data_IF_078524587954
#
_entry.id   IF_078524587954
#
_cell.length_a   1.000
_cell.length_b   1.000
_cell.length_c   1.000
_cell.angle_alpha   90.00
_cell.angle_beta   90.00
_cell.angle_gamma   90.00
#
_symmetry.space_group_name_H-M   'P 1'
#
loop_
_entity.id
_entity.type
_entity.pdbx_description
1 polymer ?
#
# COMPACT_ATOMS: atom_id res chain seq x y z
N UNK A 1 17.27 -23.43 -38.47
CA UNK A 1 16.96 -22.55 -37.26
C UNK A 1 16.13 -22.48 -36.49
N UNK A 2 16.27 -23.36 -35.21
CA UNK A 2 15.34 -23.24 -34.28
C UNK A 2 16.21 -21.83 -33.45
N UNK A 3 15.36 -20.85 -33.15
CA UNK A 3 16.19 -19.71 -32.18
C UNK A 3 15.77 -20.73 -30.80
N UNK A 4 16.54 -20.41 -30.03
CA UNK A 4 16.54 -21.05 -28.51
C UNK A 4 15.47 -19.94 -28.07
N UNK A 5 14.44 -20.02 -26.82
CA UNK A 5 14.38 -19.11 -25.93
C UNK A 5 15.67 -18.69 -25.18
N UNK A 6 15.95 -17.03 -24.93
CA UNK A 6 16.83 -17.26 -24.15
C UNK A 6 16.46 -17.13 -23.11
N UNK A 7 17.18 -17.70 -21.90
CA UNK A 7 17.36 -17.56 -20.69
C UNK A 7 17.42 -16.06 -19.97
N UNK A 8 16.35 -15.61 -19.60
CA UNK A 8 16.23 -14.33 -18.75
C UNK A 8 16.74 -14.78 -17.02
N UNK A 9 17.64 -13.81 -17.24
CA UNK A 9 18.73 -13.65 -15.50
C UNK A 9 17.79 -12.85 -15.04
N UNK A 10 17.33 -13.91 -13.75
CA UNK A 10 16.61 -13.22 -12.98
C UNK A 10 17.31 -12.63 -11.62
N UNK A 11 17.27 -10.95 -12.39
CA UNK A 11 17.77 -9.84 -10.81
C UNK A 11 18.64 -8.60 -11.95
N UNK A 12 17.98 -7.80 -11.97
CA UNK A 12 18.24 -6.74 -12.19
C UNK A 12 16.68 -6.01 -12.30
N UNK A 13 16.12 -4.83 -10.97
CA UNK A 13 14.89 -3.65 -10.96
C UNK A 13 15.74 -2.79 -12.17
N UNK A 14 15.57 -2.59 -13.39
CA UNK A 14 16.01 -1.35 -14.01
C UNK A 14 14.73 -0.37 -13.62
N UNK A 15 15.12 0.57 -12.83
CA UNK A 15 14.12 1.80 -12.44
C UNK A 15 13.78 2.09 -13.92
N UNK A 16 12.20 2.21 -14.02
CA UNK A 16 11.87 2.41 -14.91
C UNK A 16 11.36 4.00 -15.08
N UNK A 17 12.03 5.19 -16.01
CA UNK A 17 11.38 6.30 -15.78
C UNK A 17 10.28 6.69 -15.63
N UNK A 18 10.21 7.16 -14.44
CA UNK A 18 8.44 7.99 -14.24
C UNK A 18 8.53 8.97 -15.40
N UNK A 19 7.53 8.81 -15.86
CA UNK A 19 6.85 10.05 -16.72
C UNK A 19 6.60 11.02 -16.47
N UNK A 20 7.21 12.12 -16.31
CA UNK A 20 6.90 13.59 -16.45
C UNK A 20 5.95 14.25 -16.48
N UNK A 21 4.45 13.87 -16.11
CA UNK A 21 3.16 14.09 -16.52
C UNK A 21 2.88 15.22 -15.25
N UNK A 22 3.23 16.63 -16.03
CA UNK A 22 2.77 17.51 -15.38
C UNK A 22 1.07 18.15 -14.61
N UNK A 23 1.15 17.85 -13.17
CA UNK A 23 -0.15 18.02 -12.47
C UNK A 23 0.03 19.80 -12.82
N UNK A 24 -0.78 19.99 -13.44
CA UNK A 24 -1.29 21.24 -13.36
C UNK A 24 -2.52 21.41 -12.42
N UNK A 25 -1.67 22.14 -11.36
CA UNK A 25 -2.51 22.80 -10.23
C UNK A 25 -3.04 23.81 -10.56
N UNK A 26 -4.72 24.01 -10.65
CA UNK A 26 -5.42 24.76 -10.83
C UNK A 26 -4.92 25.71 -9.77
N UNK A 27 -4.55 27.09 -9.31
CA UNK A 27 -4.69 27.53 -8.57
C UNK A 27 -4.81 28.83 -9.01
N UNK A 28 -5.89 29.55 -8.23
CA UNK A 28 -6.90 30.63 -8.59
C UNK A 28 -8.22 30.44 -7.56
N UNK A 29 -8.43 30.76 -6.50
CA UNK A 29 -9.21 32.10 -5.66
C UNK A 29 -8.69 31.74 -4.18
N UNK A 30 -7.27 32.28 -4.10
CA UNK A 30 -7.48 32.84 -2.29
C UNK A 30 -8.35 34.26 -1.97
N UNK A 31 -9.29 33.70 -1.56
CA UNK A 31 -10.34 34.85 -0.85
C UNK A 31 -9.27 35.36 0.26
N UNK A 32 -9.04 36.70 0.31
CA UNK A 32 -8.54 37.29 1.46
C UNK A 32 -9.20 37.39 2.29
N UNK A 33 -9.35 36.76 3.57
CA UNK A 33 -9.81 37.22 4.86
C UNK A 33 -9.58 38.43 5.21
N UNK A 34 -9.77 39.13 5.79
CA UNK A 34 -9.36 40.78 6.26
C UNK A 34 -9.93 40.13 7.54
N UNK A 35 -8.99 39.57 8.09
CA UNK A 35 -9.07 39.98 9.95
C UNK A 35 -9.07 41.27 10.31
N UNK A 36 -10.12 41.44 11.46
CA UNK A 36 -9.65 43.06 11.76
C UNK A 36 -8.98 42.56 13.26
N UNK A 37 -7.73 44.07 14.00
CA UNK A 37 -7.57 43.88 14.97
C UNK A 37 -7.82 43.51 16.14
N UNK A 38 -9.21 43.61 16.13
CA UNK A 38 -10.14 42.96 17.59
C UNK A 38 -9.83 41.26 17.64
N UNK A 39 -9.64 40.84 16.43
CA UNK A 39 -9.32 39.26 16.43
C UNK A 39 -8.22 38.55 16.81
N UNK A 40 -7.22 39.41 16.94
CA UNK A 40 -5.88 38.70 16.81
C UNK A 40 -5.79 38.25 18.55
N UNK A 41 -6.17 39.15 19.60
CA UNK A 41 -5.99 39.09 20.77
C UNK A 41 -6.30 37.71 21.79
N UNK A 42 -7.05 37.53 20.68
CA UNK A 42 -8.13 36.31 21.60
C UNK A 42 -6.74 34.98 20.76
N UNK A 43 -6.13 35.14 20.51
CA UNK A 43 -5.42 33.95 19.61
C UNK A 43 -3.74 33.72 20.77
N UNK A 44 -3.52 34.79 21.86
CA UNK A 44 -2.37 34.50 22.36
C UNK A 44 -2.54 33.60 23.98
N UNK A 45 -3.67 33.35 23.80
CA UNK A 45 -4.09 32.84 25.30
C UNK A 45 -4.43 31.15 25.28
N UNK A 46 -4.37 30.61 23.61
CA UNK A 46 -4.15 29.44 23.39
C UNK A 46 -2.53 28.31 23.52
N UNK A 47 -1.77 29.00 23.68
CA UNK A 47 -0.27 28.97 23.65
C UNK A 47 0.48 27.96 24.58
N UNK A 48 -0.34 27.35 25.58
CA UNK A 48 0.38 26.04 26.13
C UNK A 48 0.08 25.26 27.11
N UNK A 49 -1.51 24.56 26.29
CA UNK A 49 -1.75 23.48 26.54
C UNK A 49 -2.17 22.67 25.57
N UNK A 50 -1.27 22.18 24.28
CA UNK A 50 -1.34 21.70 23.67
C UNK A 50 -0.16 21.07 23.27
N UNK A 51 0.71 20.37 24.49
CA UNK A 51 1.77 19.75 24.34
C UNK A 51 2.10 18.51 24.90
N UNK A 52 0.73 18.04 25.43
CA UNK A 52 0.62 16.87 26.30
C UNK A 52 -0.62 16.29 25.01
N UNK A 53 -1.46 16.41 24.52
CA UNK A 53 -2.38 16.09 23.76
C UNK A 53 -2.07 14.88 22.50
N UNK A 54 -0.67 14.58 22.21
CA UNK A 54 0.12 13.77 21.79
C UNK A 54 1.21 12.56 21.85
N UNK A 55 1.05 12.40 23.64
CA UNK A 55 1.93 11.74 24.39
C UNK A 55 1.12 10.50 24.89
N UNK A 56 -0.20 10.34 24.96
CA UNK A 56 -0.66 9.41 24.87
C UNK A 56 -1.88 8.11 23.95
N UNK A 57 -2.38 9.26 23.14
CA UNK A 57 -3.47 8.85 22.39
C UNK A 57 -3.03 8.30 21.14
N UNK A 58 -1.53 8.23 20.82
CA UNK A 58 -1.11 7.69 19.28
C UNK A 58 -2.10 6.52 19.11
N UNK A 59 -2.89 6.94 18.27
CA UNK A 59 -3.46 5.57 16.94
C UNK A 59 -2.67 4.36 16.46
N UNK A 60 -3.06 3.60 17.43
CA UNK A 60 -2.10 2.08 17.23
C UNK A 60 -2.63 1.72 15.60
N UNK A 61 -1.80 2.04 15.01
CA UNK A 61 -1.48 2.18 13.46
C UNK A 61 -1.12 0.49 13.18
N UNK A 62 -0.47 -0.11 14.07
CA UNK A 62 -0.05 -1.89 14.24
C UNK A 62 -1.52 -2.39 13.80
N UNK A 63 -2.60 -2.12 15.43
CA UNK A 63 -3.35 -2.82 14.95
C UNK A 63 -4.72 -2.58 14.23
N UNK A 64 -4.92 -1.29 13.82
CA UNK A 64 -5.89 -1.02 12.66
C UNK A 64 -5.39 -1.85 11.19
N UNK A 65 -4.01 -1.64 11.15
CA UNK A 65 -3.40 -2.10 9.84
C UNK A 65 -3.88 -3.96 9.66
N UNK A 66 -3.47 -4.14 11.13
CA UNK A 66 -4.01 -6.11 11.48
C UNK A 66 -5.47 -6.17 11.53
N UNK A 67 -5.76 -5.35 11.63
CA UNK A 67 -7.82 -5.07 12.14
C UNK A 67 -8.18 -5.38 10.24
N UNK A 68 -7.43 -4.60 9.49
CA UNK A 68 -8.38 -4.55 8.37
C UNK A 68 -7.30 -5.60 7.36
N UNK A 69 -6.73 -6.39 7.74
CA UNK A 69 -5.70 -7.59 6.78
C UNK A 69 -5.95 -8.72 7.18
N UNK A 70 -6.69 -9.06 8.78
CA UNK A 70 -6.93 -9.99 8.92
C UNK A 70 -8.60 -10.08 9.03
N UNK A 71 -9.17 -11.66 8.76
CA UNK A 71 -10.17 -11.54 8.89
C UNK A 71 -10.91 -12.24 10.91
N UNK A 72 -12.08 -11.99 10.90
CA UNK A 72 -12.98 -12.13 12.02
C UNK A 72 -12.45 -13.34 12.44
N UNK A 73 -11.81 -14.56 11.72
CA UNK A 73 -11.43 -15.69 12.42
C UNK A 73 -9.81 -15.93 12.26
N UNK A 74 -9.64 -14.41 12.09
CA UNK A 74 -7.85 -14.49 12.56
C UNK A 74 -7.02 -14.73 11.27
N UNK A 75 -7.19 -15.15 9.97
CA UNK A 75 -6.61 -15.27 9.19
C UNK A 75 -5.98 -14.13 8.53
N UNK A 76 -5.14 -13.98 7.92
CA UNK A 76 -4.36 -12.89 7.38
C UNK A 76 -4.41 -12.58 5.77
N UNK A 77 -4.20 -11.92 5.09
CA UNK A 77 -3.79 -11.77 3.59
C UNK A 77 -2.25 -12.89 4.24
N UNK A 78 -1.46 -12.95 4.33
CA UNK A 78 0.04 -13.55 4.76
C UNK A 78 -0.94 -15.16 4.52
N UNK A 79 -1.97 -15.29 5.65
CA UNK A 79 -2.09 -16.78 5.59
C UNK A 79 -3.25 -17.44 4.05
N UNK A 80 -4.04 -16.61 3.91
CA UNK A 80 -4.19 -16.35 2.27
C UNK A 80 -3.42 -17.07 1.02
N UNK A 81 -1.94 -16.30 1.10
CA UNK A 81 -1.16 -16.22 0.20
C UNK A 81 -0.09 -16.81 0.29
N UNK A 82 0.02 -17.94 1.57
CA UNK A 82 0.77 -19.26 2.19
C UNK A 82 -0.32 -19.98 0.89
N UNK A 83 -1.04 -20.25 1.68
CA UNK A 83 -2.27 -21.20 1.30
C UNK A 83 -2.90 -21.40 -0.55
N UNK A 84 -2.87 -20.38 -1.36
CA UNK A 84 -2.73 -20.05 -2.55
C UNK A 84 -1.78 -20.77 -3.11
N UNK A 85 -0.38 -20.73 -2.61
CA UNK A 85 0.67 -21.14 -2.67
C UNK A 85 0.72 -22.55 -2.98
N UNK A 86 0.60 -22.76 -1.58
CA UNK A 86 0.21 -24.85 -1.79
C UNK A 86 -0.47 -25.19 -2.58
N UNK A 87 -2.20 -24.49 -3.00
CA UNK A 87 -2.65 -24.42 -3.94
C UNK A 87 -1.99 -24.62 -5.22
N UNK A 88 -1.15 -23.86 -5.75
CA UNK A 88 -0.66 -23.81 -7.43
C UNK A 88 -0.16 -25.23 -6.74
N UNK A 89 0.85 -25.41 -6.16
CA UNK A 89 1.95 -26.56 -6.10
C UNK A 89 1.24 -27.68 -6.05
N UNK A 90 -0.10 -28.23 -5.77
CA UNK A 90 -0.25 -29.52 -5.75
C UNK A 90 -1.67 -29.14 -6.80
N UNK A 91 -1.61 -28.34 -7.60
CA UNK A 91 -2.66 -28.00 -9.31
C UNK A 91 -1.80 -28.35 -10.02
N UNK A 92 -0.62 -27.96 -9.96
CA UNK A 92 0.82 -28.49 -11.06
C UNK A 92 0.99 -29.69 -10.73
N UNK A 93 1.24 -30.54 -9.56
CA UNK A 93 1.04 -31.77 -9.58
C UNK A 93 0.23 -32.75 -10.70
N UNK A 94 -0.90 -32.18 -10.22
CA UNK A 94 -2.32 -32.56 -10.98
C UNK A 94 -1.94 -32.40 -12.20
N UNK A 95 -2.20 -31.61 -13.19
CA UNK A 95 -1.48 -30.89 -14.40
C UNK A 95 -0.91 -32.28 -14.92
N UNK A 96 0.95 -32.21 -14.34
CA UNK A 96 1.04 -32.89 -15.00
C UNK A 96 0.89 -34.39 -14.86
N UNK A 97 0.30 -35.28 -13.61
CA UNK A 97 -0.54 -36.21 -14.00
C UNK A 97 -1.24 -36.21 -15.16
N UNK A 98 -2.46 -35.57 -15.17
CA UNK A 98 -3.58 -35.42 -16.25
C UNK A 98 -2.23 -35.54 -17.57
N UNK A 99 -1.44 -34.72 -18.02
CA UNK A 99 -0.56 -34.80 -18.81
C UNK A 99 0.10 -36.27 -19.34
N UNK A 100 0.22 -36.72 -18.74
CA UNK A 100 1.09 -38.07 -18.34
C UNK A 100 0.13 -39.42 -18.84
N UNK A 101 -1.01 -39.31 -18.27
CA UNK A 101 -2.15 -39.73 -18.85
C UNK A 101 -2.36 -39.59 -20.03
N UNK A 102 -2.46 -38.90 -20.67
CA UNK A 102 -2.96 -37.77 -21.98
C UNK A 102 -1.81 -38.35 -23.38
N UNK A 103 -0.47 -38.64 -22.77
CA UNK A 103 0.63 -38.85 -23.54
C UNK A 103 0.53 -40.07 -23.70
N UNK A 104 0.36 -41.25 -23.03
CA UNK A 104 -0.25 -42.99 -23.39
C UNK A 104 -0.93 -43.05 -24.49
#
# INVERSE_FOLDING_TARGET
MSKQPEEIEEGEIVPVPLPESEYETESDTVEEISMTEDEVDELDEMGDEDDEMFEDDGVDVATLMTSLLATEDGDTVCTALVSITQQLQMQNKILIKILSELKN
#
